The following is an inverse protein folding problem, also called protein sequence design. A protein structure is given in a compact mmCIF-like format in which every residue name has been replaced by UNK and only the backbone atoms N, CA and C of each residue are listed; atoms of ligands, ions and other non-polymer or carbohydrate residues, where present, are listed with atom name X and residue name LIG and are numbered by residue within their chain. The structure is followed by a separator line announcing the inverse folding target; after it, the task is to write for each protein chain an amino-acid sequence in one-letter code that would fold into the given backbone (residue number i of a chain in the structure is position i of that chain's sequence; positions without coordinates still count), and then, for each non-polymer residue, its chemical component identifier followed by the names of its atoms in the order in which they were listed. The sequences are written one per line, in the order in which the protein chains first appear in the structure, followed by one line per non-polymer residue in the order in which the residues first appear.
data_IF_869759021340
#
_entry.id   IF_869759021340
#
_cell.length_a   1.000
_cell.length_b   1.000
_cell.length_c   1.000
_cell.angle_alpha   90.00
_cell.angle_beta   90.00
_cell.angle_gamma   90.00
#
_symmetry.space_group_name_H-M   'P 1'
#
loop_
_entity.id
_entity.type
_entity.pdbx_description
1 polymer ?
#
# COMPACT_ATOMS: atom_id res chain seq x y z
N UNK A 1 -32.10 -0.91 -20.50
CA UNK A 1 -30.80 -1.90 -20.74
C UNK A 1 -29.61 -1.47 -19.92
N UNK A 2 -28.80 -2.51 -18.92
CA UNK A 2 -28.19 -2.14 -18.13
C UNK A 2 -27.45 -2.74 -18.50
N UNK A 3 -25.70 -2.24 -19.11
CA UNK A 3 -24.67 -2.84 -19.45
C UNK A 3 -23.91 -3.30 -17.95
N UNK A 4 -24.14 -4.75 -18.57
CA UNK A 4 -23.44 -5.76 -17.36
C UNK A 4 -21.89 -5.73 -17.78
N UNK A 5 -21.31 -4.80 -17.01
CA UNK A 5 -19.95 -4.71 -16.74
C UNK A 5 -19.53 -5.96 -16.07
N UNK A 6 -19.10 -7.17 -16.42
CA UNK A 6 -18.02 -8.03 -15.83
C UNK A 6 -16.90 -7.19 -15.97
N UNK A 7 -16.26 -6.33 -14.88
CA UNK A 7 -15.17 -6.27 -14.61
C UNK A 7 -14.71 -7.14 -13.84
N UNK A 8 -12.94 -8.38 -14.57
CA UNK A 8 -12.98 -9.18 -13.60
C UNK A 8 -12.84 -8.79 -12.01
N UNK A 9 -12.67 -9.30 -11.10
CA UNK A 9 -12.95 -9.39 -9.58
C UNK A 9 -11.33 -9.00 -8.99
N UNK A 10 -10.40 -9.17 -9.81
CA UNK A 10 -8.63 -8.68 -9.59
C UNK A 10 -8.52 -6.56 -9.85
N UNK A 11 -9.64 -6.31 -10.53
CA UNK A 11 -9.67 -5.04 -10.90
C UNK A 11 -10.26 -4.49 -9.84
N UNK A 12 -11.50 -5.09 -9.08
CA UNK A 12 -11.80 -4.19 -8.15
C UNK A 12 -10.39 -3.96 -6.63
N UNK A 13 -10.01 -5.02 -6.42
CA UNK A 13 -8.90 -5.12 -5.90
C UNK A 13 -7.90 -3.96 -5.64
N UNK A 14 -7.48 -3.79 -6.99
CA UNK A 14 -6.61 -3.06 -7.75
C UNK A 14 -6.94 -1.24 -7.11
N UNK A 15 -8.31 -1.32 -8.02
CA UNK A 15 -9.00 0.08 -8.02
C UNK A 15 -8.98 0.30 -6.19
N UNK A 16 -9.73 -0.58 -5.32
CA UNK A 16 -9.52 -0.10 -4.09
C UNK A 16 -8.41 0.35 -3.33
N UNK A 17 -7.25 0.08 -3.81
CA UNK A 17 -5.91 -0.37 -3.48
C UNK A 17 -5.32 1.45 -3.60
N UNK A 18 -5.61 1.60 -5.09
CA UNK A 18 -5.36 3.00 -5.50
C UNK A 18 -5.97 4.40 -5.21
N UNK A 19 -7.78 4.31 -4.65
CA UNK A 19 -8.25 5.07 -3.81
C UNK A 19 -7.69 5.14 -2.23
N UNK A 20 -7.15 3.94 -1.94
CA UNK A 20 -6.79 4.06 -0.47
C UNK A 20 -5.55 4.71 -0.71
N UNK A 21 -4.76 4.66 -1.18
CA UNK A 21 -2.84 5.52 -1.69
C UNK A 21 -3.42 6.50 -1.97
N UNK A 22 -4.58 6.98 -2.87
CA UNK A 22 -4.79 8.52 -3.54
C UNK A 22 -5.19 9.10 -2.03
N UNK A 23 -5.84 8.35 -1.15
CA UNK A 23 -6.20 9.56 0.21
C UNK A 23 -5.38 9.61 1.39
N UNK A 24 -4.27 8.95 0.88
CA UNK A 24 -3.46 9.41 2.23
C UNK A 24 -2.63 10.80 2.71
N UNK A 25 -2.18 11.58 0.93
CA UNK A 25 -1.97 12.92 1.39
C UNK A 25 -2.95 14.20 2.36
N UNK A 26 -4.43 13.15 2.14
CA UNK A 26 -5.38 14.26 2.96
C UNK A 26 -5.57 13.86 4.25
N UNK A 27 -4.71 13.14 5.04
CA UNK A 27 -4.82 12.66 6.33
C UNK A 27 -3.77 13.30 6.83
N UNK A 28 -4.42 14.71 7.97
CA UNK A 28 -4.12 15.35 8.55
C UNK A 28 -2.67 14.96 9.80
N UNK A 29 -3.26 13.95 10.77
CA UNK A 29 -2.72 13.63 11.41
C UNK A 29 -1.49 12.40 11.10
N UNK A 30 -0.39 12.95 11.04
CA UNK A 30 1.01 11.95 10.40
C UNK A 30 1.20 10.96 10.90
N UNK A 31 0.89 10.30 12.05
CA UNK A 31 0.75 9.23 12.76
C UNK A 31 -0.55 8.58 12.34
N UNK A 32 -1.02 8.76 12.25
CA UNK A 32 -2.83 8.05 11.49
C UNK A 32 -2.27 8.21 10.04
N UNK A 33 -1.50 8.81 9.06
CA UNK A 33 -0.91 8.96 7.67
C UNK A 33 -0.13 7.75 8.02
N UNK A 34 0.66 7.23 8.45
CA UNK A 34 1.82 6.23 8.42
C UNK A 34 1.44 4.92 8.82
N UNK A 35 0.20 4.82 9.77
CA UNK A 35 -0.33 3.64 10.26
C UNK A 35 -1.68 3.21 8.99
N UNK A 36 -2.00 4.26 7.97
CA UNK A 36 -2.62 4.25 6.99
C UNK A 36 -2.01 3.17 5.66
N UNK A 37 -0.49 4.13 5.52
CA UNK A 37 0.18 3.32 4.55
C UNK A 37 0.74 2.02 4.74
N UNK A 38 0.74 1.85 6.15
CA UNK A 38 1.46 0.31 6.60
C UNK A 38 -0.07 -0.22 6.32
N UNK A 39 -0.58 0.04 6.49
CA UNK A 39 -2.50 -0.87 5.99
C UNK A 39 -2.56 -1.60 4.60
N UNK A 40 -2.14 -0.37 3.78
CA UNK A 40 -2.08 -0.24 2.46
C UNK A 40 -0.54 -1.17 2.04
N UNK A 41 0.34 -1.07 2.46
CA UNK A 41 1.58 -2.19 2.20
C UNK A 41 0.85 -3.81 2.78
N UNK A 42 0.17 -3.63 4.10
CA UNK A 42 -0.34 -5.05 4.29
C UNK A 42 -1.29 -5.65 3.53
N UNK A 43 -2.05 -5.53 2.97
CA UNK A 43 -3.18 -4.85 1.73
C UNK A 43 -2.19 -6.31 0.84
N UNK A 44 -1.40 -5.35 0.59
CA UNK A 44 -0.32 -5.43 -0.70
C UNK A 44 0.12 -6.96 -0.44
N UNK A 45 1.03 -7.00 0.62
CA UNK A 45 1.56 -8.61 1.39
C UNK A 45 0.55 -9.65 1.48
N UNK A 46 -1.46 -9.57 1.65
CA UNK A 46 -1.70 -10.38 1.45
C UNK A 46 -2.42 -10.79 0.11
N UNK A 47 -2.40 -9.94 -0.50
CA UNK A 47 -2.33 -10.35 -2.15
C UNK A 47 -1.53 -11.19 -2.84
N UNK A 48 -0.16 -10.66 -2.14
CA UNK A 48 1.31 -11.44 -2.95
C UNK A 48 1.87 -11.68 -2.32
N UNK A 49 1.39 -13.39 -1.34
CA UNK A 49 2.08 -13.76 0.21
C UNK A 49 3.49 -14.34 -0.22
N UNK A 50 4.02 -14.35 -1.94
CA UNK A 50 4.94 -15.20 -2.24
C UNK A 50 5.90 -13.61 -2.01
N UNK A 51 5.57 -12.92 -2.11
CA UNK A 51 6.63 -11.52 -1.68
C UNK A 51 7.28 -11.13 -0.29
N UNK A 52 6.52 -11.79 0.37
CA UNK A 52 6.72 -11.83 1.93
C UNK A 52 7.48 -13.32 2.25
N UNK A 53 8.42 -12.51 3.52
CA UNK A 53 9.78 -13.61 4.09
C UNK A 53 8.98 -14.22 5.19
N UNK A 54 9.51 -15.22 5.55
CA UNK A 54 8.99 -16.09 6.73
C UNK A 54 9.04 -15.31 8.51
N UNK A 55 9.26 -14.16 8.15
CA UNK A 55 9.18 -12.95 9.42
C UNK A 55 8.28 -11.92 8.87
N UNK A 56 7.46 -12.23 7.60
CA UNK A 56 6.23 -11.59 8.16
C UNK A 56 6.98 -10.09 6.75
N UNK A 57 8.13 -10.34 6.74
CA UNK A 57 8.72 -9.07 6.00
C UNK A 57 8.53 -8.69 4.46
N UNK A 58 8.18 -7.67 3.87
CA UNK A 58 8.27 -7.66 2.24
C UNK A 58 8.77 -6.02 1.80
N UNK A 59 10.05 -6.35 0.81
CA UNK A 59 10.50 -5.14 0.44
C UNK A 59 9.61 -4.91 -0.76
N UNK A 60 9.46 -5.96 -1.54
CA UNK A 60 8.77 -5.70 -2.53
C UNK A 60 7.57 -5.16 -2.59
N UNK A 61 6.77 -5.65 -1.28
CA UNK A 61 5.48 -4.43 -1.06
C UNK A 61 5.80 -3.50 -0.70
N UNK A 62 6.65 -2.87 -0.35
CA UNK A 62 6.89 -1.26 0.30
C UNK A 62 7.16 -0.89 -1.47
N UNK A 63 8.80 -1.70 -2.04
CA UNK A 63 8.47 -0.58 -3.58
C UNK A 63 7.59 -0.38 -4.03
N UNK A 64 6.53 -1.78 -4.62
CA UNK A 64 5.42 -1.38 -4.94
C UNK A 64 4.40 -0.57 -4.79
N UNK A 65 4.20 -0.43 -3.20
CA UNK A 65 3.53 1.04 -2.76
C UNK A 65 4.33 2.11 -3.27
N UNK A 66 5.45 2.40 -3.12
CA UNK A 66 6.22 3.26 -3.83
C UNK A 66 5.79 3.97 -5.24
N UNK A 67 5.98 2.77 -5.77
CA UNK A 67 5.32 2.91 -7.08
C UNK A 67 3.86 3.53 -7.65
N UNK A 68 3.02 2.70 -6.83
CA UNK A 68 1.33 2.88 -6.94
C UNK A 68 1.42 4.47 -6.78
N UNK A 69 2.20 5.11 -5.60
CA UNK A 69 1.45 6.57 -5.72
C UNK A 69 1.77 7.99 -6.49
N UNK A 70 0.85 8.39 -6.64
CA UNK A 70 1.01 9.21 -7.51
C UNK A 70 1.67 10.69 -6.78
N UNK A 71 2.01 10.61 -5.65
CA UNK A 71 3.43 11.63 -4.77
C UNK A 71 4.31 11.02 -4.29
N UNK A 72 5.23 11.50 -3.93
CA UNK A 72 6.36 10.95 -3.21
C UNK A 72 5.70 10.76 -1.98
N UNK A 73 5.86 9.74 -1.05
CA UNK A 73 4.77 9.25 0.19
C UNK A 73 6.24 9.60 1.36
N UNK A 74 7.49 10.18 0.40
CA UNK A 74 8.57 10.59 1.71
C UNK A 74 8.09 11.53 2.08
N UNK A 75 7.42 12.97 1.02
CA UNK A 75 7.04 14.07 1.70
C UNK A 75 6.11 14.15 2.32
N UNK A 76 5.26 13.26 2.72
CA UNK A 76 4.30 12.78 3.60
C UNK A 76 4.66 12.28 4.67
N UNK A 77 6.00 11.43 5.23
CA UNK A 77 6.65 11.20 6.52
C UNK A 77 6.78 9.65 6.50
N UNK A 78 6.21 9.21 5.14
CA UNK A 78 6.18 8.03 5.16
C UNK A 78 7.46 7.64 4.16
N UNK A 79 8.13 5.96 4.90
CA UNK A 79 9.72 5.87 4.76
C UNK A 79 9.67 4.47 4.57
N UNK A 80 10.42 3.89 3.34
CA UNK A 80 10.38 2.43 3.09
C UNK A 80 11.21 2.07 4.18
N UNK A 81 10.88 0.90 5.38
CA UNK A 81 11.53 0.34 6.36
C UNK A 81 13.35 -0.18 5.97
N UNK A 82 13.43 -0.48 4.30
CA UNK A 82 14.17 -1.43 4.03
C UNK A 82 15.42 -0.31 3.42
N UNK A 83 15.28 0.79 3.09
CA UNK A 83 15.77 1.99 3.02
C UNK A 83 16.26 2.47 4.16
N UNK A 84 15.66 3.01 4.97
CA UNK A 84 15.49 4.05 6.07
C UNK A 84 16.64 3.05 7.28
N UNK A 85 16.27 1.63 7.20
CA UNK A 85 16.81 0.95 8.66
C UNK A 85 16.04 -0.19 9.30
N UNK A 86 15.18 0.42 9.14
CA UNK A 86 13.67 0.42 10.02
C UNK A 86 13.38 -1.22 10.10
N UNK A 87 11.96 -1.83 11.34
CA UNK A 87 11.62 -2.83 11.18
C UNK A 87 10.70 -2.80 10.33
N UNK A 88 10.13 -3.76 9.15
CA UNK A 88 8.79 -3.70 8.23
C UNK A 88 7.96 -4.33 8.97
N UNK A 89 7.07 -3.62 9.71
CA UNK A 89 5.54 -3.65 10.56
C UNK A 89 4.64 -3.62 9.95
N UNK A 90 4.28 -3.64 8.92
CA UNK A 90 2.83 -3.34 8.27
C UNK A 90 2.49 -4.46 8.07
N UNK A 91 1.21 -4.53 8.90
CA UNK A 91 0.59 -6.31 8.35
C UNK A 91 -0.71 -6.12 7.65
#
# INVERSE_FOLDING_TARGET
MFLEQDKPKDYDCGYNLDLMIAAIPRIDDQQERIRYAKRVVGLIKQSHPNWVDKNGQSRLAWEYYFELADYNPRDYGIQNPFESGQQDDAE
#
